data_IF_300272594130
#
_entry.id   IF_300272594130
#
_cell.length_a   1.000
_cell.length_b   1.000
_cell.length_c   1.000
_cell.angle_alpha   90.00
_cell.angle_beta   90.00
_cell.angle_gamma   90.00
#
_symmetry.space_group_name_H-M   'P 1'
#
loop_
_entity.id
_entity.type
_entity.pdbx_description
1 polymer ?
#
# COMPACT_ATOMS: atom_id res chain seq x y z
N UNK A 1 -7.18 -19.83 22.32
CA UNK A 1 -6.52 -18.88 20.69
C UNK A 1 -7.66 -18.09 20.05
N UNK A 2 -7.75 -17.16 19.54
CA UNK A 2 -8.81 -16.94 18.39
C UNK A 2 -8.58 -17.44 17.34
N UNK A 3 -9.35 -17.85 16.12
CA UNK A 3 -9.08 -18.02 14.78
C UNK A 3 -9.35 -16.99 14.20
N UNK A 4 -7.74 -16.38 13.73
CA UNK A 4 -7.65 -15.15 12.32
C UNK A 4 -8.63 -15.49 11.56
N UNK A 5 -9.41 -14.02 10.72
CA UNK A 5 -10.34 -14.38 9.91
C UNK A 5 -9.66 -13.38 8.45
N UNK A 6 -9.51 -13.91 7.58
CA UNK A 6 -8.69 -12.85 6.24
C UNK A 6 -10.08 -12.62 5.52
N UNK A 7 -10.05 -11.15 4.97
CA UNK A 7 -11.93 -11.20 3.95
C UNK A 7 -11.02 -10.37 2.95
N UNK A 8 -10.80 -10.71 1.60
CA UNK A 8 -10.87 -10.45 0.48
C UNK A 8 -12.00 -9.84 0.46
N UNK A 9 -12.33 -8.66 -0.83
CA UNK A 9 -13.22 -8.29 -1.69
C UNK A 9 -14.27 -9.34 -2.11
N UNK A 10 -15.66 -9.53 -1.58
CA UNK A 10 -16.76 -10.42 -1.87
C UNK A 10 -17.36 -9.84 -2.68
N UNK A 11 -17.64 -11.14 -3.76
CA UNK A 11 -18.40 -10.55 -4.80
C UNK A 11 -19.86 -10.15 -4.90
N UNK A 12 -20.76 -10.34 -3.70
CA UNK A 12 -21.51 -9.69 -2.84
C UNK A 12 -21.64 -8.78 -1.42
N UNK A 13 -22.23 -8.41 -1.19
CA UNK A 13 -22.44 -7.52 0.12
C UNK A 13 -22.63 -8.89 1.07
N UNK A 14 -22.28 -8.67 2.46
CA UNK A 14 -22.76 -9.71 3.20
C UNK A 14 -24.14 -9.45 3.76
N UNK A 15 -24.67 -10.88 3.99
CA UNK A 15 -26.22 -10.48 5.03
C UNK A 15 -25.72 -9.93 6.47
N UNK A 16 -26.80 -9.26 6.77
CA UNK A 16 -27.17 -8.64 8.05
C UNK A 16 -26.38 -9.90 9.31
N UNK A 17 -26.61 -11.19 9.79
CA UNK A 17 -26.67 -12.26 10.02
C UNK A 17 -24.63 -12.40 10.12
N UNK A 18 -24.25 -12.54 8.88
CA UNK A 18 -22.89 -12.42 8.77
C UNK A 18 -22.14 -11.61 9.28
N UNK A 19 -22.60 -10.50 8.85
CA UNK A 19 -21.74 -8.85 9.76
C UNK A 19 -22.24 -8.63 11.29
N UNK A 20 -23.36 -8.95 11.73
CA UNK A 20 -23.13 -9.70 12.92
C UNK A 20 -22.18 -10.18 13.96
N UNK A 21 -22.32 -11.29 12.95
CA UNK A 21 -21.44 -12.60 13.38
C UNK A 21 -19.96 -12.34 13.58
N UNK A 22 -19.52 -11.63 12.40
CA UNK A 22 -17.92 -10.99 12.46
C UNK A 22 -18.24 -9.83 13.64
N UNK A 23 -18.73 -8.98 13.77
CA UNK A 23 -18.99 -7.57 14.90
C UNK A 23 -18.92 -8.58 16.03
N UNK A 24 -19.34 -9.72 16.23
CA UNK A 24 -19.51 -10.16 17.84
C UNK A 24 -18.07 -10.59 17.30
N UNK A 25 -17.64 -11.52 16.37
CA UNK A 25 -16.28 -12.22 17.18
C UNK A 25 -15.75 -11.07 17.20
N UNK A 26 -15.27 -10.21 16.60
CA UNK A 26 -14.18 -8.99 16.84
C UNK A 26 -14.41 -8.61 18.30
N UNK A 27 -15.37 -7.82 18.34
CA UNK A 27 -16.43 -7.23 19.86
C UNK A 27 -15.63 -8.17 20.88
N UNK A 28 -14.92 -9.49 21.02
CA UNK A 28 -14.73 -10.45 21.95
C UNK A 28 -13.03 -10.82 22.19
N UNK A 29 -12.27 -9.77 21.13
CA UNK A 29 -10.99 -9.90 21.10
C UNK A 29 -10.68 -10.84 19.75
N UNK A 30 -11.36 -10.57 18.89
CA UNK A 30 -11.64 -11.30 17.19
C UNK A 30 -10.06 -10.67 16.98
N UNK A 31 -9.55 -10.79 15.57
CA UNK A 31 -8.20 -10.62 14.91
C UNK A 31 -8.64 -10.59 13.23
N UNK A 32 -8.37 -9.80 12.35
CA UNK A 32 -8.51 -9.51 11.35
C UNK A 32 -7.99 -9.14 10.26
N UNK A 33 -7.89 -9.34 8.62
CA UNK A 33 -7.05 -8.57 7.71
C UNK A 33 -7.80 -8.83 6.78
N UNK A 34 -8.49 -7.16 6.62
CA UNK A 34 -9.36 -6.52 5.30
C UNK A 34 -8.41 -6.55 4.24
N UNK A 35 -8.76 -7.45 2.81
CA UNK A 35 -8.44 -6.34 1.96
C UNK A 35 -9.07 -6.38 0.59
N UNK A 36 -9.76 -4.99 0.25
CA UNK A 36 -10.88 -4.67 -0.18
C UNK A 36 -10.51 -3.30 -0.41
N UNK A 37 -11.39 -3.82 -2.36
CA UNK A 37 -10.89 -2.81 -3.61
C UNK A 37 -12.41 -1.77 -3.19
N UNK A 38 -12.27 -1.05 -4.28
CA UNK A 38 -13.39 0.58 -4.03
C UNK A 38 -14.26 0.13 -4.18
N UNK A 39 -15.23 -0.94 -4.99
CA UNK A 39 -16.31 -1.70 -4.86
C UNK A 39 -16.89 -2.04 -3.49
N UNK A 40 -16.37 -2.13 -2.73
CA UNK A 40 -16.79 -2.36 -1.29
C UNK A 40 -17.52 -1.53 -0.91
N UNK A 41 -17.43 0.08 -1.18
CA UNK A 41 -17.79 0.90 -0.36
C UNK A 41 -19.57 1.33 -1.06
N UNK A 42 -20.20 0.11 -1.85
CA UNK A 42 -21.52 -0.22 -1.82
C UNK A 42 -22.17 -1.64 -0.91
N UNK A 43 -20.90 -2.21 0.00
CA UNK A 43 -21.45 -2.81 0.63
C UNK A 43 -21.94 -2.74 2.11
N UNK A 44 -23.02 -1.89 2.52
CA UNK A 44 -23.65 -1.92 3.98
C UNK A 44 -23.22 -2.71 4.83
N UNK A 45 -23.37 -3.77 4.72
CA UNK A 45 -22.98 -4.78 5.79
C UNK A 45 -21.86 -5.07 6.15
N UNK A 46 -21.12 -5.31 5.03
CA UNK A 46 -19.39 -5.23 5.35
C UNK A 46 -18.71 -4.18 5.72
N UNK A 47 -19.01 -2.90 5.29
CA UNK A 47 -18.73 -1.32 5.60
C UNK A 47 -19.30 -1.07 7.10
N UNK A 48 -20.30 -1.68 7.60
CA UNK A 48 -21.36 -1.68 9.11
C UNK A 48 -19.86 -2.46 10.04
N UNK A 49 -19.08 -3.37 9.36
CA UNK A 49 -18.46 -4.36 10.25
C UNK A 49 -16.85 -3.26 10.47
N UNK A 50 -16.61 -2.24 9.43
CA UNK A 50 -15.33 -1.47 9.40
C UNK A 50 -15.70 -0.13 10.50
N UNK A 51 -16.77 0.02 9.63
CA UNK A 51 -17.46 1.48 10.66
C UNK A 51 -17.54 1.37 12.00
N UNK A 52 -17.29 0.22 12.63
CA UNK A 52 -17.65 -0.48 14.08
C UNK A 52 -16.28 -0.51 14.19
N UNK A 53 -15.10 -0.08 13.82
CA UNK A 53 -13.64 0.39 13.89
C UNK A 53 -13.34 1.50 13.45
N UNK A 54 -14.24 2.49 13.07
CA UNK A 54 -13.71 3.50 13.10
C UNK A 54 -13.20 4.28 11.77
N UNK A 55 -13.33 2.72 10.34
CA UNK A 55 -13.35 3.36 9.54
C UNK A 55 -14.06 2.90 7.84
N UNK A 56 -13.66 3.73 7.02
CA UNK A 56 -14.45 3.78 6.04
C UNK A 56 -13.87 3.16 4.06
N UNK A 57 -14.34 2.75 3.12
CA UNK A 57 -14.13 2.47 2.10
C UNK A 57 -14.73 3.43 1.24
N UNK A 58 -14.11 4.42 0.36
CA UNK A 58 -14.58 5.12 -0.76
C UNK A 58 -14.55 4.16 -2.22
N UNK A 59 -15.95 4.49 -2.58
CA UNK A 59 -15.91 4.40 -4.22
C UNK A 59 -14.86 4.76 -5.37
N UNK A 60 -13.83 5.55 -4.53
CA UNK A 60 -12.84 6.12 -6.03
C UNK A 60 -11.37 5.41 -5.61
N UNK A 61 -11.22 5.30 -6.80
CA UNK A 61 -9.17 5.39 -7.39
C UNK A 61 -8.24 5.99 -7.06
N UNK A 62 -7.21 5.96 -5.89
CA UNK A 62 -6.47 6.70 -6.24
C UNK A 62 -5.43 6.76 -7.41
N UNK A 63 -5.36 8.22 -7.75
CA UNK A 63 -4.20 7.89 -8.99
C UNK A 63 -2.65 8.79 -8.43
N UNK A 64 -2.29 8.49 -8.51
CA UNK A 64 -0.44 9.08 -8.01
C UNK A 64 0.34 9.61 -9.35
N UNK A 65 0.04 10.87 -9.43
CA UNK A 65 0.94 11.32 -10.75
C UNK A 65 2.29 11.74 -10.22
N UNK A 66 2.95 11.27 -8.95
CA UNK A 66 4.36 10.91 -8.74
C UNK A 66 5.58 10.08 -9.25
N UNK A 67 6.16 10.02 -9.92
CA UNK A 67 6.64 8.87 -10.36
C UNK A 67 7.34 8.37 -9.59
N UNK A 68 7.36 8.84 -8.69
CA UNK A 68 8.45 8.12 -7.23
C UNK A 68 7.74 6.94 -5.91
N UNK A 69 6.55 7.51 -6.44
CA UNK A 69 5.40 7.02 -5.86
C UNK A 69 4.05 6.01 -7.05
N UNK A 70 4.44 5.74 -8.15
CA UNK A 70 3.75 5.11 -8.71
C UNK A 70 5.13 4.55 -9.72
N UNK A 71 4.52 3.38 -10.56
CA UNK A 71 5.16 2.68 -11.63
C UNK A 71 5.36 3.57 -13.11
N UNK A 72 5.92 3.75 -13.80
CA UNK A 72 6.30 4.65 -14.96
C UNK A 72 4.80 4.25 -15.85
N UNK A 73 4.25 5.38 -15.90
CA UNK A 73 3.01 5.26 -17.01
C UNK A 73 1.87 4.57 -16.65
N UNK A 74 1.79 4.35 -15.35
CA UNK A 74 0.68 3.65 -14.48
C UNK A 74 0.11 4.24 -13.26
N UNK A 75 -0.36 5.34 -13.49
CA UNK A 75 -0.46 5.81 -12.04
C UNK A 75 -1.36 5.39 -11.15
N UNK A 76 -2.31 4.51 -11.23
CA UNK A 76 -3.42 3.50 -11.02
C UNK A 76 -1.97 2.23 -9.51
N UNK A 77 -1.31 1.86 -10.08
CA UNK A 77 -0.14 1.26 -9.73
C UNK A 77 0.73 1.83 -8.78
N UNK A 78 0.32 2.03 -7.07
CA UNK A 78 1.17 2.52 -6.81
C UNK A 78 2.28 2.04 -5.89
N UNK A 79 3.28 3.10 -5.66
CA UNK A 79 4.45 2.63 -4.75
C UNK A 79 4.49 3.73 -3.64
N UNK A 80 3.41 3.35 -2.44
CA UNK A 80 3.11 3.89 -1.23
C UNK A 80 4.92 4.47 -0.61
N UNK A 81 4.11 5.57 0.27
CA UNK A 81 5.03 5.54 1.44
C UNK A 81 4.64 4.84 2.32
N UNK A 82 5.69 3.68 3.08
CA UNK A 82 5.98 3.02 3.83
C UNK A 82 6.52 4.04 5.49
N UNK A 83 4.92 3.78 6.47
CA UNK A 83 5.25 4.39 7.75
C UNK A 83 5.70 4.09 8.72
N UNK A 84 7.11 3.75 9.33
CA UNK A 84 7.66 3.03 10.32
C UNK A 84 7.16 2.91 11.87
N UNK A 85 6.06 1.66 11.22
CA UNK A 85 5.54 0.95 12.52
C UNK A 85 6.32 -0.46 12.66
N UNK A 86 5.33 -1.49 13.91
CA UNK A 86 5.64 -2.20 13.78
C UNK A 86 5.58 -3.55 13.23
N UNK A 87 4.66 -3.56 11.93
CA UNK A 87 4.65 -4.35 10.92
C UNK A 87 5.89 -3.70 9.85
N UNK A 88 5.94 -2.70 9.58
CA UNK A 88 6.49 -1.87 8.62
C UNK A 88 7.81 -1.81 9.21
N UNK A 89 8.63 -1.41 10.13
CA UNK A 89 10.13 -0.62 10.48
C UNK A 89 11.05 -1.49 9.37
N UNK A 90 11.11 -3.01 9.85
CA UNK A 90 12.13 -3.61 8.80
C UNK A 90 12.11 -3.55 8.11
N UNK A 91 11.32 -3.30 6.77
CA UNK A 91 10.90 -3.28 5.42
C UNK A 91 11.60 -1.89 4.97
N UNK A 92 10.56 -0.47 5.55
CA UNK A 92 11.47 0.71 5.54
C UNK A 92 12.69 0.68 5.29
N UNK A 93 13.79 0.07 6.66
CA UNK A 93 15.09 0.52 6.90
C UNK A 93 15.61 -0.46 5.53
N UNK A 94 15.25 -1.72 4.68
CA UNK A 94 15.37 -2.27 4.08
C UNK A 94 15.25 -1.58 2.40
N UNK A 95 14.52 -0.62 2.82
CA UNK A 95 14.02 0.22 1.52
C UNK A 95 13.32 -0.76 0.39
N UNK A 96 12.46 -1.35 0.68
CA UNK A 96 11.05 -2.63 0.80
C UNK A 96 10.37 -1.52 -0.04
N UNK A 97 9.72 -2.36 -1.11
CA UNK A 97 8.87 -1.58 -2.09
C UNK A 97 7.42 -2.29 -2.17
N UNK A 98 6.37 -1.63 -1.63
CA UNK A 98 5.15 -2.60 -1.61
C UNK A 98 4.64 -1.94 -2.89
N UNK A 99 3.73 -2.82 -3.41
CA UNK A 99 2.66 -2.42 -4.60
C UNK A 99 1.53 -2.75 -4.67
N UNK A 100 1.05 -1.87 -4.74
CA UNK A 100 -0.92 -1.56 -4.70
C UNK A 100 -1.13 -0.77 -5.77
N UNK A 101 -1.61 -1.77 -7.26
CA UNK A 101 -2.97 -1.95 -7.91
C UNK A 101 -4.12 -1.32 -7.76
N UNK A 102 -4.73 -0.35 -8.20
CA UNK A 102 -5.92 0.22 -8.12
C UNK A 102 -6.74 0.18 -6.52
N UNK A 103 -5.29 1.11 -5.98
CA UNK A 103 -6.06 1.04 -4.32
C UNK A 103 -7.29 2.00 -3.89
N UNK A 104 -8.21 2.05 -3.02
CA UNK A 104 -8.84 3.20 -2.72
C UNK A 104 -8.22 3.79 -1.48
N UNK A 105 -8.48 4.89 -0.92
CA UNK A 105 -8.42 5.37 0.45
C UNK A 105 -9.25 4.74 1.39
N UNK A 106 -8.35 4.19 2.76
CA UNK A 106 -8.90 3.91 3.91
C UNK A 106 -9.24 4.82 5.01
N UNK A 107 -10.53 5.56 4.60
CA UNK A 107 -11.27 7.15 5.13
C UNK A 107 -11.31 6.68 6.92
N UNK A 108 -10.96 7.70 7.40
CA UNK A 108 -10.61 7.28 9.28
C UNK A 108 -11.90 8.06 9.63
N UNK A 109 -13.00 7.81 9.96
CA UNK A 109 -14.45 8.15 10.78
C UNK A 109 -13.97 9.46 11.78
N UNK A 110 -14.69 10.74 11.61
CA UNK A 110 -14.40 11.61 12.49
C UNK A 110 -14.99 11.10 13.95
N UNK A 111 -15.85 10.43 13.90
CA UNK A 111 -16.74 9.91 15.28
C UNK A 111 -16.73 8.08 15.25
N UNK A 112 -15.71 8.04 16.36
CA UNK A 112 -15.31 6.56 16.44
C UNK A 112 -15.23 6.93 17.94
N UNK A 113 -15.35 5.57 18.54
CA UNK A 113 -14.78 4.75 20.10
C UNK A 113 -13.51 5.27 20.72
N UNK A 114 -13.35 5.94 21.67
CA UNK A 114 -12.01 6.66 22.22
C UNK A 114 -11.29 5.31 22.36
N UNK A 115 -11.77 4.40 22.39
CA UNK A 115 -10.86 2.92 22.28
C UNK A 115 -10.06 2.93 21.07
N UNK A 116 -10.15 3.30 20.49
CA UNK A 116 -9.65 2.66 19.18
C UNK A 116 -8.51 3.68 18.72
N UNK A 117 -7.39 2.91 18.33
CA UNK A 117 -5.85 3.59 18.10
C UNK A 117 -5.86 2.82 16.25
N UNK A 118 -5.77 3.80 15.31
CA UNK A 118 -6.02 3.85 13.95
C UNK A 118 -4.30 4.57 13.24
N UNK A 119 -3.73 3.69 13.01
CA UNK A 119 -2.49 3.92 12.62
C UNK A 119 -2.30 3.55 11.36
N UNK A 120 -1.31 4.58 10.24
CA UNK A 120 -1.96 4.34 8.66
C UNK A 120 0.16 3.32 8.56
N UNK A 121 -0.18 2.64 8.01
CA UNK A 121 0.98 2.17 7.15
C UNK A 121 1.23 1.80 6.13
N UNK A 122 0.56 2.32 4.96
CA UNK A 122 1.10 2.91 3.88
C UNK A 122 0.05 4.06 3.36
N UNK A 123 0.49 4.87 3.02
CA UNK A 123 -0.03 6.19 2.76
C UNK A 123 0.41 6.38 1.10
N UNK A 124 -0.69 7.60 0.63
CA UNK A 124 -0.13 7.74 -0.75
C UNK A 124 0.70 8.92 -0.75
N UNK A 125 1.41 9.44 -1.70
CA UNK A 125 2.04 11.33 -1.61
C UNK A 125 1.31 11.98 -1.36
N UNK A 126 1.60 13.40 -1.06
CA UNK A 126 1.13 14.55 -1.15
C UNK A 126 0.21 14.91 -2.62
N UNK A 127 1.28 14.83 -4.01
CA UNK A 127 -0.16 14.78 -5.10
C UNK A 127 -0.79 14.26 -5.43
N UNK A 128 -1.06 12.85 -5.03
CA UNK A 128 -2.03 12.13 -5.60
C UNK A 128 -3.47 12.52 -5.01
N UNK A 129 -4.52 11.98 -5.94
CA UNK A 129 -5.95 12.24 -5.89
C UNK A 129 -6.88 11.40 -6.00
N UNK A 130 -8.11 11.39 -5.52
CA UNK A 130 -8.93 10.48 -5.92
C UNK A 130 -9.99 11.02 -7.40
N UNK A 131 -10.04 9.75 -7.68
CA UNK A 131 -11.22 9.82 -8.64
C UNK A 131 -12.19 8.78 -8.61
N UNK A 132 -13.67 9.06 -8.69
CA UNK A 132 -14.56 8.01 -8.75
C UNK A 132 -14.28 6.95 -9.58
N UNK A 133 -14.81 5.72 -9.10
CA UNK A 133 -14.82 4.22 -10.47
C UNK A 133 -14.68 4.27 -11.28
N UNK A 134 -15.98 5.33 -11.95
CA UNK A 134 -17.11 5.17 -12.86
C UNK A 134 -16.47 6.92 -13.95
N UNK A 135 -15.65 7.14 -13.43
CA UNK A 135 -14.91 8.38 -14.11
C UNK A 135 -14.31 8.22 -15.12
N UNK A 136 -14.39 9.04 -16.69
CA UNK A 136 -14.17 8.73 -18.01
C UNK A 136 -12.38 9.42 -18.20
N UNK A 137 -12.25 10.05 -17.11
CA UNK A 137 -10.72 10.87 -17.51
C UNK A 137 -9.70 10.04 -16.08
N UNK A 138 -8.82 10.05 -15.97
CA UNK A 138 -7.92 9.74 -14.97
C UNK A 138 -7.27 11.21 -14.52
N UNK A 139 -7.34 12.68 -15.38
CA UNK A 139 -6.68 13.31 -15.12
C UNK A 139 -7.71 14.10 -14.05
N UNK A 140 -6.68 15.21 -13.13
CA UNK A 140 -7.09 16.00 -11.86
C UNK A 140 -8.22 16.70 -12.51
N UNK A 141 -9.32 16.79 -11.59
CA UNK A 141 -10.32 18.11 -12.00
C UNK A 141 -10.22 18.33 -10.41
N UNK A 142 -11.16 19.55 -11.21
CA UNK A 142 -11.71 20.59 -9.62
C UNK A 142 -12.96 19.97 -8.97
N UNK A 143 -12.56 19.94 -8.04
CA UNK A 143 -12.99 18.92 -6.66
C UNK A 143 -12.91 17.72 -6.27
N UNK A 144 -11.93 17.26 -7.27
CA UNK A 144 -11.02 15.97 -6.89
C UNK A 144 -10.16 15.79 -5.49
N UNK A 145 -10.90 14.62 -4.59
CA UNK A 145 -10.47 14.75 -3.31
C UNK A 145 -8.58 14.43 -3.53
N UNK A 146 -7.74 15.36 -2.81
CA UNK A 146 -6.01 15.38 -2.98
C UNK A 146 -5.50 14.91 -1.48
N UNK A 147 -4.37 14.06 -1.83
CA UNK A 147 -4.15 13.20 -0.82
C UNK A 147 -3.14 14.13 0.28
N UNK A 148 -2.59 13.77 1.04
CA UNK A 148 -2.02 11.90 1.13
C UNK A 148 -3.42 11.35 2.12
N UNK A 149 -3.63 10.07 0.80
CA UNK A 149 -4.77 8.94 1.41
C UNK A 149 -4.00 7.95 1.67
N UNK A 150 -5.25 7.16 3.14
CA UNK A 150 -3.91 6.27 3.87
C UNK A 150 -4.82 4.68 3.03
N UNK A 151 -3.66 4.21 2.95
CA UNK A 151 -3.75 3.23 1.70
C UNK A 151 -3.74 1.85 2.44
N UNK A 152 -3.02 1.23 3.63
CA UNK A 152 -3.42 0.53 4.50
C UNK A 152 -3.62 1.48 6.43
N UNK A 153 -4.12 0.24 7.03
CA UNK A 153 -4.02 1.06 8.21
C UNK A 153 -3.88 -0.22 9.17
N UNK A 154 -3.44 0.25 10.35
CA UNK A 154 -3.72 -1.11 11.48
C UNK A 154 -4.44 -0.51 12.59
N UNK A 155 -5.04 -1.23 12.78
CA UNK A 155 -6.23 -0.91 13.60
C UNK A 155 -5.71 -2.03 15.41
N UNK A 156 -5.96 -1.22 16.25
CA UNK A 156 -6.26 -1.91 17.60
C UNK A 156 -7.23 -0.78 18.66
N UNK A 157 -8.11 -2.17 19.40
CA UNK A 157 -9.17 -1.48 20.12
C UNK A 157 -9.33 -2.49 21.08
N UNK A 158 -9.03 -1.56 22.68
CA UNK A 158 -8.83 -1.87 24.15
C UNK A 158 -10.25 -1.74 24.98
N UNK A 159 -11.16 -2.78 24.04
CA UNK A 159 -12.13 -2.78 24.87
C UNK A 159 -11.79 -3.38 25.93
N UNK A 160 -12.81 -2.89 27.77
CA UNK A 160 -12.68 -3.70 28.80
C UNK A 160 -14.13 -3.47 29.16
N UNK A 161 -14.69 -4.82 29.96
CA UNK A 161 -15.95 -4.40 30.82
C UNK A 161 -15.25 -5.57 31.93
N UNK A 162 -14.24 -7.00 31.44
CA UNK A 162 -13.70 -7.45 32.73
C UNK A 162 -12.64 -8.41 32.37
N UNK A 163 -11.83 -7.94 31.30
CA UNK A 163 -10.34 -8.42 31.10
C UNK A 163 -9.79 -7.52 29.82
N UNK A 164 -8.36 -7.57 29.73
CA UNK A 164 -8.05 -6.30 28.35
C UNK A 164 -7.91 -7.84 27.32
N UNK A 165 -8.54 -7.13 26.80
CA UNK A 165 -9.39 -8.00 25.47
C UNK A 165 -9.01 -7.54 24.17
N UNK A 166 -7.86 -6.89 23.57
CA UNK A 166 -7.21 -6.49 22.33
C UNK A 166 -8.10 -7.53 21.31
N UNK A 167 -8.42 -5.98 20.02
CA UNK A 167 -8.65 -6.52 19.27
C UNK A 167 -7.92 -6.02 18.18
N UNK A 168 -7.34 -7.04 17.02
CA UNK A 168 -6.16 -5.82 15.85
C UNK A 168 -6.90 -6.30 14.38
N UNK A 169 -7.11 -5.41 13.75
CA UNK A 169 -7.26 -5.65 12.66
C UNK A 169 -6.38 -4.63 11.87
N UNK A 170 -6.15 -5.15 10.18
CA UNK A 170 -5.78 -4.58 9.38
C UNK A 170 -6.74 -4.64 8.28
N UNK A 171 -6.52 -2.98 7.67
CA UNK A 171 -7.58 -3.02 6.54
C UNK A 171 -6.31 -2.43 5.13
N UNK A 172 -6.58 -2.67 3.95
CA UNK A 172 -6.20 -2.18 3.07
C UNK A 172 -6.72 -2.15 2.19
N UNK A 173 -6.65 -1.16 1.31
CA UNK A 173 -7.46 -0.44 0.49
C UNK A 173 -7.09 -0.99 -1.25
N UNK A 174 -6.54 -2.30 -1.47
CA UNK A 174 -6.92 -3.05 -2.71
C UNK A 174 -6.59 -4.72 -1.93
N UNK A 175 -7.14 -5.45 -2.87
CA UNK A 175 -7.09 -7.13 -2.63
C UNK A 175 -5.96 -7.22 -3.68
N UNK A 176 -5.86 -6.55 -4.74
CA UNK A 176 -5.20 -6.89 -6.06
C UNK A 176 -3.65 -7.00 -5.46
N UNK A 177 -3.03 -6.72 -3.98
CA UNK A 177 -2.00 -6.62 -3.50
C UNK A 177 -1.41 -8.35 -3.12
N UNK A 178 -2.48 -8.53 -2.93
CA UNK A 178 -2.62 -10.17 -2.40
C UNK A 178 -2.34 -11.16 -3.99
N UNK A 179 -2.33 -10.87 -4.88
CA UNK A 179 -2.10 -10.96 -6.17
C UNK A 179 -1.00 -12.11 -6.55
N UNK A 180 -0.49 -12.85 -6.94
CA UNK A 180 0.60 -13.70 -7.48
C UNK A 180 1.30 -12.69 -8.61
N UNK A 181 0.58 -11.93 -8.75
CA UNK A 181 1.47 -11.11 -10.23
C UNK A 181 2.14 -9.65 -9.65
N UNK A 182 1.19 -9.02 -8.50
CA UNK A 182 1.32 -8.13 -8.56
C UNK A 182 2.69 -8.16 -6.60
N UNK A 183 2.61 -9.59 -6.46
CA UNK A 183 3.80 -9.97 -5.33
C UNK A 183 4.59 -10.15 -6.52
N UNK A 184 5.17 -10.92 -7.81
CA UNK A 184 5.72 -10.90 -8.97
C UNK A 184 6.14 -9.63 -8.90
N UNK A 185 5.63 -8.61 -9.12
CA UNK A 185 6.12 -7.29 -9.57
C UNK A 185 7.15 -6.63 -8.68
N UNK A 186 6.25 -6.76 -7.77
CA UNK A 186 7.40 -5.78 -6.06
C UNK A 186 8.46 -6.89 -5.54
N UNK A 187 8.71 -8.09 -6.55
CA UNK A 187 9.94 -9.07 -5.56
C UNK A 187 9.67 -9.54 -4.55
N UNK A 188 8.33 -10.02 -4.41
CA UNK A 188 8.02 -10.62 -2.83
C UNK A 188 7.99 -9.90 -1.98
N UNK A 189 7.78 -8.72 -1.92
CA UNK A 189 7.66 -7.44 -1.05
C UNK A 189 6.02 -7.17 -0.23
N UNK A 190 5.39 -7.90 -1.09
CA UNK A 190 3.69 -7.46 -0.74
C UNK A 190 3.53 -8.98 -0.13
N UNK A 191 4.23 -9.92 -0.04
CA UNK A 191 3.74 -11.51 0.87
C UNK A 191 4.58 -10.92 1.78
N UNK A 192 5.71 -10.26 1.79
CA UNK A 192 6.36 -9.57 3.25
C UNK A 192 5.52 -9.06 4.41
N UNK A 193 4.79 -8.27 3.26
CA UNK A 193 3.77 -7.01 4.23
C UNK A 193 2.75 -7.87 4.69
N UNK A 194 1.90 -8.90 3.96
CA UNK A 194 0.57 -9.24 4.27
C UNK A 194 1.50 -10.58 5.63
N UNK A 195 2.45 -10.96 5.49
CA UNK A 195 3.23 -11.99 6.71
C UNK A 195 3.46 -11.10 7.98
N UNK A 196 3.81 -10.07 7.95
CA UNK A 196 3.67 -9.17 8.44
C UNK A 196 3.10 -8.77 9.57
N UNK A 197 2.09 -8.41 8.88
CA UNK A 197 0.43 -8.29 9.03
C UNK A 197 -0.19 -8.99 9.86
N UNK A 198 -0.49 -10.58 9.21
CA UNK A 198 -0.72 -11.72 10.27
C UNK A 198 0.20 -12.07 11.39
N UNK A 199 1.65 -11.90 11.27
CA UNK A 199 2.16 -11.76 12.96
C UNK A 199 2.11 -11.22 13.57
N UNK A 200 1.88 -9.35 13.28
CA UNK A 200 1.34 -8.47 14.24
C UNK A 200 -0.03 -8.92 14.75
N UNK A 201 -1.26 -9.26 14.03
CA UNK A 201 -2.45 -9.46 14.23
C UNK A 201 -2.53 -10.52 15.47
N UNK A 202 -1.52 -11.63 15.22
CA UNK A 202 -1.76 -13.10 16.06
C UNK A 202 -0.48 -12.78 17.41
N UNK A 203 0.13 -11.63 17.67
CA UNK A 203 1.24 -11.16 18.57
C UNK A 203 2.69 -11.88 18.52
N UNK A 204 3.00 -12.55 17.44
CA UNK A 204 4.52 -13.11 16.90
C UNK A 204 4.91 -12.01 16.34
N UNK A 205 6.36 -11.80 17.20
CA UNK A 205 7.17 -10.99 16.87
C UNK A 205 7.04 -10.95 15.20
N UNK A 206 7.39 -9.66 14.53
CA UNK A 206 7.58 -9.90 12.81
C UNK A 206 8.60 -10.51 12.66
N UNK A 207 9.19 -11.73 12.73
CA UNK A 207 10.56 -12.44 12.14
C UNK A 207 10.51 -12.36 10.88
N UNK A 208 11.80 -11.59 10.02
CA UNK A 208 11.81 -11.61 8.74
C UNK A 208 11.36 -12.82 7.74
N UNK A 209 10.15 -12.74 6.78
CA UNK A 209 9.84 -13.43 6.26
C UNK A 209 11.07 -13.51 5.31
N UNK A 210 11.50 -14.69 4.76
CA UNK A 210 12.86 -15.11 3.53
C UNK A 210 12.01 -15.33 2.91
N UNK A 211 11.32 -14.38 2.06
CA UNK A 211 10.54 -15.22 0.75
C UNK A 211 12.00 -16.73 -0.01
N UNK A 212 11.39 -17.91 -0.45
CA UNK A 212 12.34 -18.82 -1.23
C UNK A 212 12.74 -17.94 -2.26
N UNK A 213 14.04 -17.91 -2.72
CA UNK A 213 14.59 -17.79 -3.82
C UNK A 213 13.53 -17.70 -4.89
N UNK A 214 13.06 -16.42 -5.35
CA UNK A 214 12.06 -16.83 -6.58
C UNK A 214 12.62 -17.18 -7.88
N UNK A 215 12.57 -18.47 -8.36
CA UNK A 215 13.32 -18.47 -9.93
C UNK A 215 13.56 -16.97 -10.17
N UNK A 216 14.82 -17.25 -10.84
CA UNK A 216 15.38 -16.21 -11.52
C UNK A 216 14.54 -15.98 -12.87
N UNK A 217 13.59 -15.39 -12.55
CA UNK A 217 12.36 -14.30 -13.77
C UNK A 217 12.78 -12.84 -13.24
N UNK A 218 13.56 -12.44 -14.76
CA UNK A 218 14.42 -11.29 -14.12
C UNK A 218 13.71 -10.28 -13.63
N UNK A 219 14.59 -10.38 -12.38
CA UNK A 219 14.17 -8.98 -11.32
C UNK A 219 14.47 -7.47 -12.31
N UNK A 220 12.94 -7.36 -12.68
CA UNK A 220 13.20 -6.06 -13.91
C UNK A 220 13.66 -4.99 -12.83
N UNK A 221 14.94 -4.46 -12.84
CA UNK A 221 14.97 -3.56 -12.20
C UNK A 221 14.40 -2.63 -12.10
N UNK A 222 13.56 -2.43 -11.01
CA UNK A 222 12.20 -1.44 -10.67
C UNK A 222 13.08 0.18 -10.08
N UNK A 223 13.37 0.95 -11.50
CA UNK A 223 14.08 1.58 -11.13
C UNK A 223 12.54 3.00 -11.08
N UNK A 224 12.98 3.69 -9.72
CA UNK A 224 12.08 5.28 -9.80
C UNK A 224 11.98 5.71 -10.45
N UNK A 225 10.90 6.67 -10.72
CA UNK A 225 11.54 7.94 -12.10
C UNK A 225 12.76 8.54 -11.62
N UNK A 226 12.82 8.92 -10.43
CA UNK A 226 13.81 9.62 -9.97
C UNK A 226 15.15 8.78 -10.24
N UNK A 227 15.38 7.90 -10.04
CA UNK A 227 16.52 6.78 -10.33
C UNK A 227 16.75 6.59 -12.05
N UNK A 228 15.55 6.55 -12.42
CA UNK A 228 15.79 6.83 -13.86
C UNK A 228 15.74 7.56 -14.56
N UNK A 229 15.76 9.41 -13.94
CA UNK A 229 16.08 10.57 -14.44
C UNK A 229 17.66 10.70 -14.26
N UNK A 230 17.95 10.04 -13.24
CA UNK A 230 19.36 10.28 -12.74
C UNK A 230 20.76 9.26 -13.46
N UNK A 231 20.24 8.16 -14.12
CA UNK A 231 20.44 7.03 -14.83
C UNK A 231 20.92 7.92 -16.39
N UNK A 232 19.81 8.56 -16.59
CA UNK A 232 19.59 9.25 -18.37
C UNK A 232 20.18 10.38 -18.48
N UNK A 233 20.67 11.12 -17.09
CA UNK A 233 21.44 12.22 -17.09
C UNK A 233 22.93 12.07 -16.96
N UNK A 234 23.37 10.94 -16.47
CA UNK A 234 24.53 10.44 -16.52
C UNK A 234 24.82 10.19 -17.50
N UNK A 235 24.26 8.81 -17.93
CA UNK A 235 24.07 7.83 -19.16
C UNK A 235 24.10 8.28 -20.51
N UNK A 236 23.63 9.81 -20.69
CA UNK A 236 23.03 10.42 -22.09
C UNK A 236 23.88 11.85 -22.09
N UNK A 237 24.09 12.26 -20.96
CA UNK A 237 24.85 13.43 -20.86
C UNK A 237 25.95 14.04 -20.69
N UNK A 238 26.30 13.12 -19.52
CA UNK A 238 27.83 13.30 -18.84
C UNK A 238 28.69 12.91 -19.27
N UNK A 239 28.01 11.30 -19.81
CA UNK A 239 29.09 10.51 -20.62
C UNK A 239 29.33 10.70 -21.53
N UNK A 240 29.19 11.75 -22.38
CA UNK A 240 29.01 11.57 -24.09
C UNK A 240 29.83 12.88 -23.82
N UNK A 241 28.93 14.14 -22.90
CA UNK A 241 30.32 14.84 -22.68
C UNK A 241 31.53 14.88 -22.27
N UNK A 242 31.89 13.87 -21.56
CA UNK A 242 33.36 13.69 -21.38
C UNK A 242 34.21 12.93 -22.59
N UNK A 243 33.56 12.27 -23.13
CA UNK A 243 34.37 11.61 -24.41
C UNK A 243 34.23 12.54 -25.36
N UNK A 244 33.18 13.33 -25.55
CA UNK A 244 33.45 14.64 -26.37
C UNK A 244 34.52 15.26 -26.18
N UNK A 245 34.82 15.55 -24.97
CA UNK A 245 36.06 16.67 -24.29
C UNK A 245 37.34 16.21 -24.61
N UNK A 246 36.98 14.57 -23.73
CA UNK A 246 38.21 13.75 -23.65
C UNK A 246 39.16 13.75 -25.71
N UNK A 247 38.07 13.58 -26.25
CA UNK A 247 38.41 13.75 -27.92
C UNK A 247 38.87 14.75 -28.35
N UNK A 248 38.44 15.78 -28.08
CA UNK A 248 38.54 17.31 -28.34
C UNK A 248 40.55 17.63 -27.53
N UNK A 249 40.57 17.65 -26.47
CA UNK A 249 41.66 17.51 -25.67
C UNK A 249 42.92 16.86 -26.68
N UNK A 250 42.53 15.75 -26.71
CA UNK A 250 43.21 14.85 -27.54
C UNK A 250 43.74 15.35 -28.71
N UNK A 251 42.93 15.97 -29.81
CA UNK A 251 42.88 16.18 -31.06
C UNK A 251 43.82 17.86 -30.65
N UNK A 252 43.75 18.61 -29.97
CA UNK A 252 44.39 19.77 -29.61
C UNK A 252 45.65 19.65 -29.52
N UNK A 253 45.85 19.00 -28.68
CA UNK A 253 47.33 18.28 -28.53
C UNK A 253 48.31 17.77 -29.19
N UNK A 254 47.23 17.03 -30.13
CA UNK A 254 48.04 16.19 -31.35
C UNK A 254 48.11 17.49 -32.40
N UNK A 255 47.38 18.24 -32.43
CA UNK A 255 47.40 19.23 -33.81
C UNK A 255 48.67 20.33 -33.60
N UNK A 256 48.79 20.06 -31.80
CA UNK A 256 50.26 21.48 -31.45
C UNK A 256 51.29 20.89 -31.18
N UNK A 257 51.07 19.26 -31.68
CA UNK A 257 52.59 18.30 -31.76
C UNK A 257 52.97 18.22 -33.30
#
# INVERSE_FOLDING_TARGET
MKTLKIVTTPAKDWTAEMANKVKNYLQNGGKAVFALNFTTSGFPNLMSVLGAYGVSVDNKVIIEPNTNNALPNQPTVLLPNMEATEITKNMADKQYKVLLPVATDIKQNDIKRTSLKINPLLTSSTKAYAKNSSAQSIEKANGDMSGPFNLAVMITDYTNTQAYVETKLIVMGTDTLISPESNSVSGGTNYNFIVNSINWTQGKESGSYIPPKAPNVAAQLQLSGGQAVLITLITVIVIPFMLLTSGIVVWARRRNS
#
